data_IF_407263044857
#
_entry.id   IF_407263044857
#
_cell.length_a   1.000
_cell.length_b   1.000
_cell.length_c   1.000
_cell.angle_alpha   90.00
_cell.angle_beta   90.00
_cell.angle_gamma   90.00
#
_symmetry.space_group_name_H-M   'P 1'
#
loop_
_entity.id
_entity.type
_entity.pdbx_description
1 polymer ?
#
# COMPACT_ATOMS: atom_id res chain seq x y z
N UNK A 1 -28.48 -48.07 -3.63
CA UNK A 1 -27.89 -47.45 -4.12
C UNK A 1 -27.63 -45.95 -3.77
N UNK A 2 -27.18 -45.63 -2.43
CA UNK A 2 -26.44 -44.64 -2.05
C UNK A 2 -25.43 -43.70 -2.81
N UNK A 3 -25.61 -41.99 -3.27
CA UNK A 3 -24.27 -41.96 -4.35
C UNK A 3 -23.60 -41.23 -2.81
N UNK A 4 -22.27 -41.37 -3.19
CA UNK A 4 -21.37 -41.08 -2.63
C UNK A 4 -21.32 -39.80 -2.12
N UNK A 5 -21.31 -39.06 -0.72
CA UNK A 5 -21.12 -37.26 -0.88
C UNK A 5 -19.39 -36.89 -1.71
N UNK A 6 -20.17 -35.73 -2.26
CA UNK A 6 -18.79 -35.38 -2.81
C UNK A 6 -17.63 -35.14 -1.42
N UNK A 7 -16.82 -35.47 -1.12
CA UNK A 7 -16.14 -35.23 0.08
C UNK A 7 -15.48 -33.53 -0.75
N UNK A 8 -16.11 -32.42 0.36
CA UNK A 8 -15.28 -31.53 0.05
C UNK A 8 -13.45 -31.20 0.41
N UNK A 9 -13.09 -31.45 -0.68
CA UNK A 9 -11.13 -31.39 -0.92
C UNK A 9 -11.26 -30.38 -0.04
N UNK A 10 -9.66 -31.22 0.67
CA UNK A 10 -8.78 -29.89 1.61
C UNK A 10 -8.56 -28.94 1.23
N UNK A 11 -7.99 -28.05 1.53
CA UNK A 11 -7.54 -26.66 1.45
C UNK A 11 -6.46 -26.50 0.67
N UNK A 12 -5.76 -28.22 0.22
CA UNK A 12 -4.41 -28.23 -0.14
C UNK A 12 -5.07 -28.88 -1.65
N UNK A 13 -5.52 -29.68 -1.47
CA UNK A 13 -6.79 -30.25 -2.92
C UNK A 13 -6.71 -28.54 -4.27
N UNK A 14 -7.35 -27.88 -3.38
CA UNK A 14 -8.05 -26.77 -3.87
C UNK A 14 -6.84 -25.66 -4.95
N UNK A 15 -5.80 -25.78 -4.18
CA UNK A 15 -4.44 -24.95 -4.57
C UNK A 15 -3.71 -25.86 -5.61
N UNK A 16 -4.09 -27.24 -5.61
CA UNK A 16 -3.41 -28.06 -6.41
C UNK A 16 -4.10 -28.03 -7.74
N UNK A 17 -5.42 -28.03 -7.79
CA UNK A 17 -5.95 -28.01 -8.90
C UNK A 17 -5.89 -26.40 -9.43
N UNK A 18 -5.42 -25.08 -9.21
CA UNK A 18 -5.51 -23.87 -9.63
C UNK A 18 -4.06 -23.82 -10.54
N UNK A 19 -4.56 -23.49 -11.63
CA UNK A 19 -3.60 -22.93 -12.32
C UNK A 19 -2.27 -22.03 -11.66
N UNK A 20 -0.73 -21.98 -12.68
CA UNK A 20 0.37 -21.29 -12.16
C UNK A 20 -0.54 -19.49 -12.37
N UNK A 21 -1.28 -18.71 -13.20
CA UNK A 21 -1.49 -17.82 -12.60
C UNK A 21 -2.41 -17.37 -11.51
N UNK A 22 -3.00 -18.04 -11.11
CA UNK A 22 -4.47 -18.07 -10.01
C UNK A 22 -3.43 -18.34 -8.90
N UNK A 23 -2.41 -19.61 -8.66
CA UNK A 23 -1.80 -19.78 -7.77
C UNK A 23 -0.70 -18.49 -7.46
N UNK A 24 -0.50 -17.47 -8.58
CA UNK A 24 0.62 -16.47 -8.28
C UNK A 24 0.01 -15.26 -7.54
N UNK A 25 -1.33 -15.28 -8.58
CA UNK A 25 -2.00 -13.54 -7.84
C UNK A 25 -2.65 -14.17 -6.45
N UNK A 26 -3.66 -14.89 -6.12
CA UNK A 26 -3.73 -15.81 -4.87
C UNK A 26 -2.98 -15.64 -4.09
N UNK A 27 -1.71 -15.96 -3.79
CA UNK A 27 -0.72 -16.05 -2.78
C UNK A 27 -0.18 -14.17 -2.86
N UNK A 28 -0.40 -13.42 -3.89
CA UNK A 28 0.25 -12.11 -3.51
C UNK A 28 -1.28 -11.61 -2.72
N UNK A 29 -2.38 -12.19 -3.36
CA UNK A 29 -3.44 -11.27 -2.18
C UNK A 29 -3.28 -11.67 -1.16
N UNK A 30 -3.25 -13.06 -0.53
CA UNK A 30 -3.72 -13.85 1.11
C UNK A 30 -2.12 -12.89 1.44
N UNK A 31 -0.70 -12.69 0.84
CA UNK A 31 0.51 -12.36 1.69
C UNK A 31 0.02 -10.57 1.69
N UNK A 32 -0.30 -9.53 0.98
CA UNK A 32 -0.61 -8.64 0.90
C UNK A 32 -1.67 -8.58 2.38
N UNK A 33 -2.88 -9.56 2.09
CA UNK A 33 -3.44 -9.12 3.42
C UNK A 33 -3.08 -9.50 4.94
N UNK A 34 -2.13 -10.35 5.09
CA UNK A 34 -2.07 -10.67 5.94
C UNK A 34 -0.56 -9.68 6.42
N UNK A 35 -0.20 -9.05 5.76
CA UNK A 35 0.78 -8.06 6.18
C UNK A 35 0.04 -6.59 6.38
N UNK A 36 -0.88 -6.39 5.87
CA UNK A 36 -1.41 -5.32 6.21
C UNK A 36 -2.30 -5.31 7.39
N UNK A 37 -3.10 -6.54 8.01
CA UNK A 37 -3.64 -6.61 8.92
C UNK A 37 -2.56 -6.44 10.11
N UNK A 38 -1.17 -7.42 10.19
CA UNK A 38 0.24 -7.45 10.93
C UNK A 38 -0.17 -6.09 11.40
N UNK A 39 0.08 -5.48 10.33
CA UNK A 39 1.03 -3.73 10.45
C UNK A 39 -0.04 -2.97 11.31
N UNK A 40 -1.40 -3.46 10.62
CA UNK A 40 -2.48 -2.29 11.33
C UNK A 40 -2.61 -2.19 12.52
N UNK A 41 -2.32 -3.61 12.90
CA UNK A 41 -2.97 -4.20 14.12
C UNK A 41 -1.73 -4.00 15.13
N UNK A 42 -1.03 -4.37 14.93
CA UNK A 42 0.33 -4.29 15.49
C UNK A 42 0.51 -2.07 15.70
N UNK A 43 0.43 -1.47 15.01
CA UNK A 43 -0.34 -0.15 14.88
C UNK A 43 -1.16 0.59 15.98
N UNK A 44 -1.91 -0.23 15.64
CA UNK A 44 -3.14 -0.18 16.73
C UNK A 44 -3.00 -0.01 18.09
N UNK A 45 -2.10 -1.60 18.26
CA UNK A 45 -1.62 -2.21 19.39
C UNK A 45 -0.59 -1.16 20.40
N UNK A 46 0.14 -0.28 19.30
CA UNK A 46 1.23 0.43 19.95
C UNK A 46 0.23 1.48 20.54
N UNK A 47 -0.29 2.36 19.32
CA UNK A 47 -0.97 3.47 19.95
C UNK A 47 -2.44 3.41 21.66
N UNK A 48 -2.28 2.18 21.23
CA UNK A 48 -3.61 1.77 22.68
C UNK A 48 -2.32 1.71 23.76
N UNK A 49 -1.75 0.69 24.15
CA UNK A 49 -0.56 0.47 25.33
C UNK A 49 0.31 1.54 25.40
N UNK A 50 0.53 1.88 24.03
CA UNK A 50 2.33 3.06 24.38
C UNK A 50 1.67 4.53 23.98
N UNK A 51 0.93 5.18 24.71
CA UNK A 51 0.29 6.45 24.06
C UNK A 51 1.13 7.64 24.35
N UNK A 52 2.13 7.58 24.86
CA UNK A 52 2.85 8.40 25.08
C UNK A 52 4.50 8.16 23.47
N UNK A 53 4.17 7.24 23.08
CA UNK A 53 5.18 7.38 21.57
C UNK A 53 4.81 8.58 20.82
N UNK A 54 5.41 9.48 20.29
CA UNK A 54 5.42 10.42 19.52
C UNK A 54 5.09 10.30 18.05
N UNK A 55 4.17 10.61 17.29
CA UNK A 55 3.77 10.69 15.95
C UNK A 55 4.33 11.93 15.13
N UNK A 56 4.68 11.59 13.89
CA UNK A 56 4.92 13.26 13.34
C UNK A 56 3.85 14.29 13.28
N UNK A 57 2.98 14.22 13.68
CA UNK A 57 1.53 15.10 13.46
C UNK A 57 1.21 15.64 15.44
N UNK A 58 2.31 14.67 16.33
CA UNK A 58 1.78 14.82 17.71
C UNK A 58 0.39 14.38 18.32
N UNK A 59 0.10 14.72 19.27
CA UNK A 59 -1.04 14.13 19.84
C UNK A 59 -2.89 13.48 18.89
N UNK A 60 -2.73 14.66 17.93
CA UNK A 60 -3.87 14.62 16.83
C UNK A 60 -3.55 13.47 16.08
N UNK A 61 -2.84 12.50 15.85
CA UNK A 61 -2.55 11.32 15.54
C UNK A 61 -3.17 9.74 16.24
N UNK A 62 -3.38 9.96 17.35
CA UNK A 62 -3.87 9.10 17.84
C UNK A 62 -5.26 8.43 17.58
N UNK A 63 -5.44 7.64 17.15
CA UNK A 63 -6.80 7.08 16.94
C UNK A 63 -8.30 6.29 17.71
N UNK A 64 -8.85 6.60 18.11
CA UNK A 64 -9.94 5.86 19.11
C UNK A 64 -10.07 4.83 18.59
N UNK A 65 -10.60 3.81 19.33
CA UNK A 65 -10.91 2.84 19.18
C UNK A 65 -12.60 2.91 18.02
N UNK A 66 -13.70 3.73 18.49
CA UNK A 66 -14.44 3.43 17.19
C UNK A 66 -13.77 3.56 16.06
N UNK A 67 -13.01 4.87 15.75
CA UNK A 67 -12.40 5.37 14.29
C UNK A 67 -11.55 4.01 14.45
N UNK A 68 -11.12 3.43 14.94
CA UNK A 68 -10.34 2.58 14.65
C UNK A 68 -11.15 1.20 13.56
N UNK A 69 -12.22 1.02 14.20
CA UNK A 69 -13.12 -0.29 13.66
C UNK A 69 -13.84 -0.20 12.53
N UNK A 70 -14.38 1.24 12.55
CA UNK A 70 -14.69 2.05 11.15
C UNK A 70 -13.82 1.70 10.05
N UNK A 71 -12.75 2.28 10.35
CA UNK A 71 -11.66 2.33 9.56
C UNK A 71 -11.05 0.97 8.72
N UNK A 72 -11.16 -0.41 9.54
CA UNK A 72 -11.29 -1.45 9.69
C UNK A 72 -12.35 -2.10 8.70
N UNK A 73 -13.43 -1.91 8.86
CA UNK A 73 -14.38 -2.02 8.31
C UNK A 73 -14.31 -2.02 6.72
N UNK A 74 -14.21 -0.72 6.59
CA UNK A 74 -14.17 0.01 5.49
C UNK A 74 -13.10 -0.49 4.45
N UNK A 75 -11.85 -1.04 5.06
CA UNK A 75 -10.46 -1.64 4.59
C UNK A 75 -11.10 -3.35 4.18
N UNK A 76 -11.69 -3.56 5.35
CA UNK A 76 -12.22 -5.23 5.18
C UNK A 76 -12.78 -5.25 3.75
N UNK A 77 -14.24 -4.31 3.44
CA UNK A 77 -15.07 -3.99 2.24
C UNK A 77 -14.11 -4.39 0.86
N UNK A 78 -13.06 -3.20 1.09
CA UNK A 78 -11.99 -2.77 0.03
C UNK A 78 -11.42 -4.28 -0.14
N UNK A 79 -11.11 -5.15 0.66
CA UNK A 79 -10.49 -6.49 0.66
C UNK A 79 -11.21 -7.80 0.33
N UNK A 80 -12.67 -7.84 0.33
CA UNK A 80 -13.68 -8.57 -0.41
C UNK A 80 -13.46 -8.13 -1.64
N UNK A 81 -14.11 -6.68 -1.79
CA UNK A 81 -14.49 -6.41 -3.28
C UNK A 81 -12.80 -6.90 -4.42
N UNK A 82 -11.60 -6.46 -3.62
CA UNK A 82 -10.43 -6.74 -4.81
C UNK A 82 -10.68 -8.53 -4.73
N UNK A 83 -11.01 -9.00 -3.60
CA UNK A 83 -10.98 -10.97 -4.02
C UNK A 83 -11.56 -11.07 -4.92
N UNK A 84 -12.87 -10.46 -5.30
CA UNK A 84 -14.01 -10.34 -6.37
C UNK A 84 -13.40 -10.35 -7.79
N UNK A 85 -13.04 -9.26 -7.75
CA UNK A 85 -12.94 -8.68 -8.67
C UNK A 85 -11.45 -8.23 -9.65
N UNK A 86 -10.28 -8.62 -8.63
CA UNK A 86 -8.83 -8.59 -9.21
C UNK A 86 -8.00 -9.35 -9.33
N UNK A 87 -8.32 -10.29 -8.11
CA UNK A 87 -7.82 -11.88 -8.09
C UNK A 87 -7.86 -11.99 -9.75
N UNK A 88 -9.24 -12.53 -10.17
CA UNK A 88 -9.61 -12.87 -11.46
C UNK A 88 -8.90 -12.46 -12.50
N UNK A 89 -9.29 -10.85 -12.69
CA UNK A 89 -8.31 -9.78 -13.40
C UNK A 89 -7.30 -9.70 -13.71
N UNK A 90 -6.40 -9.79 -12.27
CA UNK A 90 -4.88 -10.02 -12.68
C UNK A 90 -4.02 -11.14 -12.97
N UNK A 91 -4.76 -12.34 -13.08
CA UNK A 91 -4.35 -13.75 -13.25
C UNK A 91 -4.96 -13.12 -14.31
N UNK A 92 -5.94 -13.14 -15.59
CA UNK A 92 -6.41 -12.70 -16.53
C UNK A 92 -5.78 -12.52 -17.43
N UNK A 93 -5.27 -10.72 -16.97
CA UNK A 93 -4.16 -9.88 -17.34
C UNK A 93 -2.32 -10.87 -17.34
N UNK A 94 -1.92 -11.45 -16.13
CA UNK A 94 -0.93 -11.95 -16.46
C UNK A 94 -0.87 -13.18 -17.35
N UNK A 95 -1.82 -13.76 -17.78
CA UNK A 95 -1.92 -14.89 -18.87
C UNK A 95 -1.92 -14.35 -19.95
N UNK A 96 -2.69 -13.43 -20.27
CA UNK A 96 -2.53 -12.48 -21.53
C UNK A 96 -1.36 -11.63 -22.67
N UNK A 97 -0.64 -11.53 -21.05
CA UNK A 97 1.11 -10.67 -21.52
C UNK A 97 2.12 -12.18 -21.67
N UNK A 98 2.05 -13.06 -20.80
CA UNK A 98 2.87 -14.12 -21.03
C UNK A 98 2.10 -15.39 -20.93
N UNK A 99 2.66 -15.71 -22.00
CA UNK A 99 2.22 -17.64 -22.69
C UNK A 99 2.57 -18.55 -21.28
N UNK A 100 3.91 -18.16 -20.52
CA UNK A 100 4.44 -19.19 -19.88
C UNK A 100 5.08 -18.37 -18.63
N UNK A 101 3.85 -18.30 -17.45
CA UNK A 101 4.34 -17.44 -16.18
C UNK A 101 5.26 -18.54 -15.50
N UNK A 102 6.06 -18.26 -14.40
CA UNK A 102 6.89 -18.68 -13.56
C UNK A 102 6.19 -18.96 -12.76
N UNK A 103 6.39 -20.48 -12.32
CA UNK A 103 5.42 -21.07 -11.15
C UNK A 103 6.68 -20.94 -9.71
N UNK A 104 6.09 -21.36 -8.88
CA UNK A 104 6.75 -22.39 -7.49
C UNK A 104 7.99 -22.76 -7.93
N UNK A 105 7.45 -23.87 -8.77
CA UNK A 105 8.39 -25.12 -9.18
C UNK A 105 9.93 -24.34 -10.72
N UNK A 106 9.80 -23.53 -11.21
CA UNK A 106 10.77 -22.68 -11.73
C UNK A 106 12.26 -22.43 -10.73
N UNK A 107 12.94 -22.38 -11.41
CA UNK A 107 14.66 -21.84 -10.83
C UNK A 107 14.67 -19.98 -10.57
N UNK A 108 15.06 -19.53 -9.39
CA UNK A 108 14.99 -18.45 -9.26
C UNK A 108 16.32 -17.94 -9.53
N UNK A 109 16.30 -16.90 -10.00
CA UNK A 109 17.26 -16.25 -10.76
C UNK A 109 17.53 -15.18 -10.39
N UNK A 110 18.34 -14.88 -9.08
CA UNK A 110 18.66 -13.56 -8.19
C UNK A 110 18.76 -12.14 -9.17
N UNK A 111 19.29 -12.17 -10.42
CA UNK A 111 20.16 -10.98 -10.91
C UNK A 111 19.01 -10.72 -11.74
N UNK A 112 18.06 -11.77 -12.26
CA UNK A 112 16.70 -11.47 -12.98
C UNK A 112 15.79 -10.52 -12.22
N UNK A 113 15.64 -11.53 -10.98
CA UNK A 113 14.72 -10.82 -9.92
C UNK A 113 14.89 -9.24 -9.39
N UNK A 114 16.04 -8.79 -9.40
CA UNK A 114 16.41 -7.92 -8.92
C UNK A 114 16.34 -6.77 -10.29
N UNK A 115 16.45 -7.23 -11.50
CA UNK A 115 15.51 -6.13 -12.66
C UNK A 115 14.53 -6.38 -12.50
N UNK A 116 13.69 -6.89 -11.79
CA UNK A 116 12.44 -7.13 -11.83
C UNK A 116 11.54 -6.21 -10.99
N UNK A 117 12.40 -6.19 -9.43
CA UNK A 117 11.86 -5.68 -8.57
C UNK A 117 12.29 -4.08 -9.02
N UNK A 118 13.58 -3.52 -9.50
CA UNK A 118 14.24 -2.47 -10.08
C UNK A 118 12.72 -1.80 -10.76
N UNK A 119 12.66 -2.52 -12.12
CA UNK A 119 11.10 -2.52 -12.83
C UNK A 119 9.92 -2.33 -12.12
N UNK A 120 9.69 -3.06 -11.13
CA UNK A 120 8.58 -2.65 -10.54
C UNK A 120 8.70 -1.80 -9.78
N UNK A 121 9.62 -1.23 -9.06
CA UNK A 121 9.41 0.40 -8.36
C UNK A 121 9.24 1.54 -9.25
N UNK A 122 9.75 1.21 -10.56
CA UNK A 122 9.65 2.44 -11.34
C UNK A 122 7.90 2.34 -11.80
N UNK A 123 7.79 1.29 -12.39
CA UNK A 123 6.07 0.96 -12.46
C UNK A 123 5.27 1.85 -11.03
N UNK A 124 5.18 0.77 -10.04
CA UNK A 124 4.60 1.53 -9.03
C UNK A 124 4.36 3.12 -8.74
N UNK A 125 6.26 3.82 -9.01
CA UNK A 125 6.69 5.58 -8.57
C UNK A 125 5.24 5.47 -9.51
N UNK A 126 5.48 5.58 -11.04
CA UNK A 126 4.91 5.79 -12.26
C UNK A 126 3.12 6.15 -11.92
N UNK A 127 2.78 5.23 -11.86
CA UNK A 127 1.66 4.81 -11.84
C UNK A 127 0.84 5.45 -10.41
N UNK A 128 1.17 4.89 -9.68
CA UNK A 128 0.85 5.94 -8.31
C UNK A 128 0.78 7.55 -8.39
N UNK A 129 1.50 8.22 -8.54
CA UNK A 129 2.18 9.54 -8.96
C UNK A 129 0.85 9.84 -9.31
N UNK A 130 1.05 9.36 -10.90
CA UNK A 130 0.03 9.77 -11.96
C UNK A 130 -1.83 9.87 -11.41
N UNK A 131 -2.02 8.40 -10.84
CA UNK A 131 -3.28 8.02 -10.07
C UNK A 131 -3.64 9.36 -9.09
N UNK A 132 -2.78 9.16 -7.91
CA UNK A 132 -2.85 9.92 -6.74
C UNK A 132 -2.97 11.33 -7.34
N UNK A 133 -1.94 11.88 -8.22
CA UNK A 133 -2.07 13.27 -8.66
C UNK A 133 -3.60 13.55 -9.20
N UNK A 134 -3.88 12.83 -10.06
CA UNK A 134 -5.23 12.94 -10.49
C UNK A 134 -6.34 12.98 -9.44
N UNK A 135 -6.46 12.07 -8.56
CA UNK A 135 -7.33 12.07 -7.54
C UNK A 135 -7.57 13.25 -7.02
N UNK A 136 -6.62 14.39 -7.13
CA UNK A 136 -6.29 15.20 -6.35
C UNK A 136 -6.59 16.86 -6.94
N UNK A 137 -7.29 16.36 -8.17
CA UNK A 137 -7.91 17.00 -9.36
C UNK A 137 -9.20 17.42 -9.07
N UNK A 138 -9.59 18.97 -8.77
CA UNK A 138 -11.20 18.99 -8.02
C UNK A 138 -12.20 18.77 -8.40
N UNK A 139 -12.18 17.99 -9.89
CA UNK A 139 -13.85 17.33 -10.18
C UNK A 139 -13.90 16.10 -9.59
N UNK A 140 -12.49 15.30 -9.31
CA UNK A 140 -12.54 14.08 -9.06
C UNK A 140 -12.45 13.91 -7.34
N UNK A 141 -11.74 14.86 -6.42
CA UNK A 141 -10.94 14.81 -5.10
C UNK A 141 -12.55 14.70 -4.17
N UNK A 142 -13.40 15.00 -4.74
CA UNK A 142 -14.63 15.16 -3.24
C UNK A 142 -15.23 14.02 -3.63
N UNK A 143 -15.39 13.32 -4.71
CA UNK A 143 -16.19 11.90 -5.37
C UNK A 143 -15.47 11.16 -4.58
N UNK A 144 -14.21 10.73 -4.75
CA UNK A 144 -13.41 9.69 -4.48
C UNK A 144 -12.37 10.07 -3.61
N UNK A 145 -11.63 11.03 -3.62
CA UNK A 145 -10.10 10.50 -2.63
C UNK A 145 -10.36 11.60 -1.55
N UNK A 146 -11.56 12.24 -1.28
CA UNK A 146 -11.36 12.88 0.15
C UNK A 146 -11.88 12.27 1.20
N UNK A 147 -12.33 11.02 0.85
CA UNK A 147 -12.85 9.81 1.46
C UNK A 147 -11.15 9.69 1.93
N UNK A 148 -10.03 9.43 1.59
CA UNK A 148 -8.84 8.69 2.48
C UNK A 148 -8.66 9.91 2.71
N UNK A 149 -8.60 11.31 2.26
CA UNK A 149 -8.07 12.15 3.32
C UNK A 149 -8.94 12.97 4.22
N UNK A 150 -9.70 12.01 4.73
CA UNK A 150 -10.29 12.22 6.14
C UNK A 150 -9.81 12.23 7.43
N UNK A 151 -8.12 11.13 7.21
CA UNK A 151 -7.49 11.01 8.21
C UNK A 151 -6.55 11.82 7.42
N UNK A 152 -6.62 13.21 7.75
CA UNK A 152 -5.14 14.32 7.99
C UNK A 152 -4.08 14.15 8.73
N UNK A 153 -4.31 13.15 9.69
CA UNK A 153 -3.17 12.57 10.96
C UNK A 153 -3.37 11.02 10.39
N UNK A 154 -3.28 10.21 9.38
CA UNK A 154 -3.61 9.11 9.01
C UNK A 154 -2.94 8.32 10.36
N UNK A 155 -3.42 6.78 10.39
CA UNK A 155 -2.84 5.40 11.20
C UNK A 155 -2.75 5.09 10.04
N UNK A 156 -1.81 3.44 10.45
CA UNK A 156 -1.53 2.46 9.54
C UNK A 156 -3.16 1.97 8.77
N UNK A 157 -4.15 1.45 9.31
CA UNK A 157 -5.14 0.66 8.71
C UNK A 157 -5.76 2.04 7.75
N UNK A 158 -5.76 3.26 7.75
CA UNK A 158 -5.82 4.12 6.89
C UNK A 158 -5.48 3.92 5.45
N UNK A 159 -4.30 3.54 5.27
CA UNK A 159 -3.74 3.00 3.86
C UNK A 159 -5.11 2.53 3.10
N UNK A 160 -5.49 1.49 3.73
CA UNK A 160 -6.94 1.03 2.70
C UNK A 160 -7.91 1.45 3.01
N UNK A 161 -7.99 2.78 3.61
CA UNK A 161 -9.56 3.46 3.69
C UNK A 161 -9.19 4.43 2.87
N UNK A 162 -10.22 4.18 1.43
CA UNK A 162 -10.34 4.55 0.46
C UNK A 162 -11.55 4.25 -0.04
N UNK A 163 -11.42 5.02 -0.87
CA UNK A 163 -13.07 4.71 -1.82
C UNK A 163 -12.67 3.55 -2.73
N UNK A 164 -13.55 2.63 -2.90
CA UNK A 164 -12.74 1.61 -3.92
C UNK A 164 -12.46 1.86 -5.16
N UNK A 165 -13.07 2.50 -6.30
CA UNK A 165 -12.21 3.00 -7.05
C UNK A 165 -10.60 3.62 -6.90
N UNK A 166 -10.44 4.64 -6.04
CA UNK A 166 -8.98 4.47 -5.49
C UNK A 166 -8.15 3.44 -5.32
N UNK A 167 -8.99 2.52 -4.14
CA UNK A 167 -7.96 1.30 -3.93
C UNK A 167 -8.09 0.61 -4.96
N UNK A 168 -8.88 -0.21 -5.87
CA UNK A 168 -8.49 -0.60 -6.89
C UNK A 168 -7.45 -0.13 -8.49
N UNK A 169 -7.90 0.92 -8.57
CA UNK A 169 -6.85 1.56 -9.74
C UNK A 169 -5.68 2.34 -8.68
N UNK A 170 -5.81 3.18 -7.85
CA UNK A 170 -4.38 3.37 -7.35
C UNK A 170 -3.67 2.72 -6.73
N UNK A 171 -4.13 1.66 -5.18
CA UNK A 171 -3.13 0.89 -4.91
C UNK A 171 -3.35 -0.14 -5.32
N UNK A 172 -3.86 -1.07 -5.51
CA UNK A 172 -3.86 -2.10 -5.56
C UNK A 172 -2.70 -2.18 -7.69
N UNK A 173 -3.85 -1.43 -8.52
CA UNK A 173 -3.38 -1.41 -9.59
C UNK A 173 -1.60 -0.58 -9.42
N UNK A 174 -1.10 0.21 -8.37
CA UNK A 174 0.26 0.98 -8.43
C UNK A 174 1.00 -0.94 -7.92
N UNK A 175 0.04 -1.26 -7.16
CA UNK A 175 1.36 -2.54 -6.56
C UNK A 175 1.66 -3.68 -7.64
N UNK A 176 0.32 -4.15 -8.18
CA UNK A 176 0.39 -5.24 -9.03
C UNK A 176 1.22 -4.87 -10.33
N UNK A 177 0.62 -3.94 -10.87
CA UNK A 177 1.14 -3.93 -12.71
C UNK A 177 2.64 -4.06 -12.61
N UNK A 178 3.80 -3.66 -11.80
CA UNK A 178 5.13 -4.38 -11.62
C UNK A 178 5.62 -5.65 -11.66
N UNK A 179 5.14 -6.17 -10.96
CA UNK A 179 5.13 -7.92 -10.71
C UNK A 179 4.46 -8.47 -12.29
N UNK A 180 3.38 -8.00 -12.73
CA UNK A 180 2.89 -8.56 -13.25
C UNK A 180 3.32 -8.34 -15.07
N UNK A 181 3.90 -7.09 -15.23
CA UNK A 181 4.59 -6.54 -16.29
C UNK A 181 5.90 -7.36 -16.36
N UNK A 182 6.57 -7.54 -16.27
CA UNK A 182 8.14 -8.03 -15.44
C UNK A 182 7.34 -9.92 -15.72
N UNK A 183 6.81 -10.59 -15.04
CA UNK A 183 6.59 -11.85 -15.03
C UNK A 183 7.37 -12.27 -14.32
N UNK A 184 7.04 -11.87 -12.57
CA UNK A 184 8.22 -12.10 -11.61
C UNK A 184 7.57 -13.52 -11.26
N UNK A 185 9.24 -13.83 -10.73
CA UNK A 185 8.81 -15.08 -9.75
C UNK A 185 7.62 -15.27 -8.80
N UNK A 186 7.09 -16.18 -8.42
CA UNK A 186 5.96 -16.39 -7.62
C UNK A 186 7.13 -15.44 -6.09
N UNK A 187 8.02 -15.71 -5.87
CA UNK A 187 8.44 -15.48 -4.49
C UNK A 187 8.95 -14.00 -4.11
N UNK A 188 9.16 -13.88 -5.55
CA UNK A 188 9.34 -12.13 -5.99
C UNK A 188 8.02 -11.37 -5.90
N UNK A 189 7.44 -11.56 -6.49
CA UNK A 189 5.97 -11.22 -6.62
C UNK A 189 5.65 -10.93 -4.97
N UNK A 190 5.77 -12.14 -4.23
CA UNK A 190 4.93 -12.32 -2.64
C UNK A 190 5.72 -11.07 -1.90
N UNK A 191 6.91 -11.30 -1.82
CA UNK A 191 7.64 -10.46 -1.29
C UNK A 191 8.03 -9.01 -1.62
N UNK A 192 7.52 -8.32 -3.15
CA UNK A 192 7.01 -7.42 -3.26
C UNK A 192 5.72 -6.93 -2.66
N UNK A 193 4.89 -7.23 -2.51
CA UNK A 193 3.32 -7.54 -2.06
C UNK A 193 3.73 -7.00 -0.72
N UNK A 194 4.13 -8.27 0.13
CA UNK A 194 4.45 -8.23 1.60
C UNK A 194 5.21 -6.49 1.81
N UNK A 195 6.41 -6.29 1.21
CA UNK A 195 6.92 -4.92 1.66
C UNK A 195 6.16 -3.91 1.06
N UNK A 196 5.75 -3.75 0.13
CA UNK A 196 4.56 -2.89 -0.30
C UNK A 196 3.48 -2.44 0.93
N UNK A 197 3.17 -3.35 1.41
CA UNK A 197 1.86 -3.58 2.54
C UNK A 197 2.44 -2.75 3.92
N UNK A 198 3.82 -3.19 4.35
CA UNK A 198 3.91 -3.11 5.53
C UNK A 198 4.61 -1.55 4.96
N UNK A 199 5.40 -0.88 4.22
CA UNK A 199 5.64 0.03 3.86
C UNK A 199 4.67 1.13 3.69
N UNK A 200 3.42 0.70 3.39
CA UNK A 200 2.36 1.66 3.01
C UNK A 200 1.65 1.54 4.10
N UNK A 201 1.19 0.72 4.63
CA UNK A 201 0.82 0.84 6.78
C UNK A 201 2.03 1.77 7.30
N UNK A 202 3.38 1.60 7.03
CA UNK A 202 3.95 2.12 7.94
C UNK A 202 4.11 4.05 7.34
N UNK A 203 3.92 4.07 6.15
CA UNK A 203 4.07 5.98 5.69
C UNK A 203 2.41 6.35 6.11
N UNK A 204 1.11 5.49 6.60
CA UNK A 204 0.48 6.10 7.44
C UNK A 204 0.25 6.04 8.67
N UNK A 205 1.21 5.21 9.33
CA UNK A 205 1.26 5.29 10.64
C UNK A 205 1.77 6.05 11.84
N UNK A 206 2.05 7.25 11.07
CA UNK A 206 2.07 8.65 11.59
C UNK A 206 3.65 8.10 12.50
N UNK A 207 4.64 7.43 12.39
CA UNK A 207 5.72 7.16 12.97
C UNK A 207 6.68 7.17 12.24
N UNK A 208 8.03 8.36 12.64
CA UNK A 208 8.76 8.55 11.33
C UNK A 208 9.36 7.22 11.37
N UNK A 209 9.87 6.55 12.47
CA UNK A 209 10.72 5.66 11.67
C UNK A 209 10.31 4.45 11.34
N UNK A 210 9.20 4.34 10.80
CA UNK A 210 8.35 3.52 9.47
C UNK A 210 8.15 4.26 8.58
N UNK A 211 8.69 5.49 8.65
CA UNK A 211 8.73 6.38 6.88
C UNK A 211 7.53 6.98 6.87
N UNK A 212 6.73 7.73 7.63
CA UNK A 212 5.90 8.43 8.01
C UNK A 212 5.63 9.96 7.49
N UNK A 213 6.68 10.34 7.37
CA UNK A 213 7.26 12.12 7.01
C UNK A 213 6.74 12.28 6.00
N UNK A 214 6.86 12.27 4.79
CA UNK A 214 6.66 12.48 3.26
C UNK A 214 4.98 12.48 3.55
N UNK A 215 4.62 11.23 3.69
CA UNK A 215 3.09 11.16 3.26
C UNK A 215 2.13 11.67 4.71
N UNK A 216 2.57 11.83 5.60
CA UNK A 216 2.04 12.32 6.82
C UNK A 216 1.92 14.43 6.16
N UNK A 217 2.83 14.89 5.54
CA UNK A 217 2.95 16.06 4.88
C UNK A 217 2.43 16.00 3.65
N UNK A 218 2.15 14.98 2.83
CA UNK A 218 1.01 15.27 1.79
C UNK A 218 -0.54 14.88 2.49
N UNK A 219 -0.87 14.46 3.83
CA UNK A 219 -2.09 14.17 4.35
C UNK A 219 -2.72 15.84 4.77
N UNK A 220 -1.24 16.55 5.08
CA UNK A 220 -1.41 17.84 6.02
C UNK A 220 -1.53 18.86 4.95
N UNK A 221 -0.82 18.74 3.44
CA UNK A 221 -0.82 19.86 2.79
C UNK A 221 -1.71 19.43 1.43
N UNK A 222 -1.77 18.91 1.17
CA UNK A 222 -2.79 17.90 0.33
C UNK A 222 -1.87 18.17 -1.34
N UNK A 223 -0.92 19.30 -1.51
CA UNK A 223 -0.93 19.59 -3.29
C UNK A 223 0.71 19.33 -2.50
N UNK A 224 1.50 17.95 -2.11
CA UNK A 224 2.62 18.05 -2.55
C UNK A 224 2.94 16.27 -2.57
N UNK A 225 4.16 15.73 -2.59
CA UNK A 225 4.38 14.50 -2.31
C UNK A 225 3.54 13.75 -2.73
N UNK A 226 3.19 13.17 -3.97
CA UNK A 226 1.89 12.50 -4.28
C UNK A 226 2.88 10.89 -4.80
N UNK A 227 3.84 10.77 -5.10
CA UNK A 227 4.42 9.70 -5.64
C UNK A 227 4.69 8.52 -4.20
N UNK A 228 5.10 7.09 -4.28
CA UNK A 228 5.57 6.21 -3.35
C UNK A 228 6.97 6.26 -3.48
N UNK A 229 7.49 6.35 -4.59
CA UNK A 229 9.21 6.58 -4.65
C UNK A 229 9.97 8.25 -5.20
N UNK A 230 10.95 8.49 -5.00
CA UNK A 230 12.00 9.21 -5.55
C UNK A 230 11.77 10.26 -6.98
N UNK A 231 11.03 9.64 -7.42
CA UNK A 231 11.63 9.88 -8.79
C UNK A 231 10.08 10.74 -9.77
N UNK A 232 9.23 10.42 -9.40
CA UNK A 232 8.21 10.93 -10.16
C UNK A 232 7.81 12.82 -9.24
N UNK A 233 8.28 12.55 -8.19
CA UNK A 233 7.81 13.74 -7.14
C UNK A 233 8.99 14.84 -7.46
N UNK A 234 10.18 14.44 -7.54
CA UNK A 234 12.08 14.77 -8.11
C UNK A 234 11.35 15.83 -9.16
N UNK A 235 10.77 14.45 -10.73
CA UNK A 235 10.85 15.45 -11.96
C UNK A 235 9.92 16.28 -12.21
N UNK A 236 8.98 16.17 -11.34
CA UNK A 236 8.11 16.83 -11.29
C UNK A 236 7.74 18.20 -10.54
N UNK A 237 9.19 18.36 -9.54
CA UNK A 237 8.75 19.53 -8.95
C UNK A 237 7.83 19.58 -8.05
N UNK A 238 7.26 18.41 -7.28
CA UNK A 238 6.39 18.12 -6.50
C UNK A 238 6.18 18.20 -5.17
N UNK A 239 7.81 17.71 -4.86
CA UNK A 239 8.07 17.43 -3.17
C UNK A 239 7.67 19.13 -2.35
N UNK A 240 7.43 18.57 -1.16
CA UNK A 240 6.98 19.69 -0.56
C UNK A 240 8.31 20.96 -0.90
N UNK A 241 9.26 20.43 -0.42
CA UNK A 241 10.53 21.75 -0.82
C UNK A 241 10.78 22.03 -2.01
N UNK A 242 10.42 21.30 -3.09
CA UNK A 242 10.29 22.41 -4.27
C UNK A 242 8.92 23.23 -4.65
N UNK A 243 7.81 23.57 -3.94
CA UNK A 243 6.71 24.75 -3.62
C UNK A 243 7.00 25.45 -2.82
N UNK A 244 7.39 26.64 -3.26
CA UNK A 244 7.79 27.86 -2.77
C UNK A 244 6.61 27.68 -1.33
N UNK A 245 5.28 27.48 -1.30
CA UNK A 245 4.36 27.77 -0.32
C UNK A 245 4.29 26.77 0.78
N UNK A 246 5.19 25.75 0.31
CA UNK A 246 5.23 24.80 0.95
C UNK A 246 6.83 24.78 1.84
N UNK A 247 7.92 24.82 1.22
CA UNK A 247 9.13 24.87 1.43
C UNK A 247 9.51 25.09 2.56
N UNK A 248 9.19 26.20 3.54
CA UNK A 248 9.64 26.74 4.40
C UNK A 248 8.65 27.11 5.83
N UNK A 249 7.45 25.24 5.59
CA UNK A 249 6.68 25.45 6.54
C UNK A 249 7.32 23.97 7.62
N UNK A 250 7.12 24.48 8.61
CA UNK A 250 8.10 23.50 9.36
C UNK A 250 7.32 22.02 9.55
N UNK A 251 8.37 21.28 9.74
CA UNK A 251 7.52 19.80 9.81
C UNK A 251 7.18 19.81 11.34
N UNK A 252 6.11 19.01 11.39
CA UNK A 252 5.82 19.13 13.04
C UNK A 252 6.60 18.22 14.07
N UNK A 253 7.98 17.27 13.51
CA UNK A 253 8.80 16.89 14.32
C UNK A 253 9.87 17.86 14.47
N UNK A 254 9.90 19.29 13.83
CA UNK A 254 11.23 19.70 13.96
C UNK A 254 11.47 20.43 14.78
N UNK A 255 10.50 20.52 15.93
CA UNK A 255 10.18 20.84 17.55
C UNK A 255 11.26 20.29 17.87
N UNK A 256 11.42 19.04 17.72
CA UNK A 256 12.14 17.70 18.36
C UNK A 256 13.25 17.61 17.92
N UNK A 257 13.77 18.14 16.94
CA UNK A 257 15.48 17.84 16.22
C UNK A 257 16.21 19.08 17.51
N UNK A 258 17.43 18.57 17.56
CA UNK A 258 18.01 19.57 18.00
C UNK A 258 18.11 20.77 17.39
N UNK A 259 18.05 22.05 17.64
CA UNK A 259 18.65 23.46 17.13
C UNK A 259 19.91 23.26 16.33
N UNK A 260 20.74 23.33 15.08
CA UNK A 260 21.52 23.47 14.49
C UNK A 260 23.08 24.07 15.65
N UNK A 261 22.25 24.50 16.55
CA UNK A 261 23.48 25.00 18.02
C UNK A 261 23.36 23.94 19.57
N UNK A 262 22.69 22.93 19.02
CA UNK A 262 22.29 21.41 19.83
C UNK A 262 21.88 21.67 21.31
N UNK A 263 21.03 23.21 21.38
CA UNK A 263 20.00 23.54 22.05
C UNK A 263 18.70 23.15 21.67
N UNK A 264 17.78 22.13 22.99
CA UNK A 264 16.39 21.99 22.34
C UNK A 264 16.00 23.04 22.50
N UNK A 265 14.86 23.44 21.66
CA UNK A 265 14.06 24.51 21.30
C UNK A 265 13.02 24.55 22.66
#
# INVERSE_FOLDING_TARGET
MFQEGAAFGTSMDILANMDTYDQNVWGCYVVANACFWFASLSCHAVDTFCPGLEKTQGQKSHMTQRTFAHAAAVAFANIVICAAAVVPGGANLWRALHAAPLGVGNAFHPPREALVLAGSLLVIDFWFYWTHRAMHHSSIYRAIHKMHHRFTAPTAVAAVYAHPVEFLVGNVGGVALGPILCNAHPYTAWAWFAVSLLSTCGSHSGYAALGADKHDEHHRLFDCNFGVGPFCDSLFKTRKEDIPKFANKPHPMDRFRPGKDGKRA
#
